data_IF_353740182909
#
_entry.id   IF_353740182909
#
_cell.length_a   1.000
_cell.length_b   1.000
_cell.length_c   1.000
_cell.angle_alpha   90.00
_cell.angle_beta   90.00
_cell.angle_gamma   90.00
#
_symmetry.space_group_name_H-M   'P 1'
#
loop_
_entity.id
_entity.type
_entity.pdbx_description
1 polymer ?
#
# COMPACT_ATOMS: atom_id res chain seq x y z
N UNK A 1 -5.30 -1.80 -9.30
CA UNK A 1 -4.61 -2.01 -10.60
C UNK A 1 -5.11 -3.18 -11.41
N UNK A 2 -5.46 -2.83 -12.85
CA UNK A 2 -5.62 -3.54 -13.70
C UNK A 2 -7.37 -3.82 -14.45
N UNK A 3 -7.75 -2.76 -14.05
CA UNK A 3 -8.90 -2.64 -14.58
C UNK A 3 -9.16 -2.09 -15.43
N UNK A 4 -10.49 -1.82 -16.33
CA UNK A 4 -10.47 -1.37 -18.12
C UNK A 4 -10.68 0.18 -17.54
N UNK A 5 -11.34 0.73 -16.14
CA UNK A 5 -11.99 1.94 -15.73
C UNK A 5 -10.78 2.80 -14.90
N UNK A 6 -9.36 2.22 -14.60
CA UNK A 6 -8.22 2.77 -13.80
C UNK A 6 -8.20 3.99 -14.25
N UNK A 7 -7.97 4.39 -15.02
CA UNK A 7 -8.12 6.04 -15.74
C UNK A 7 -9.16 6.79 -14.97
N UNK A 8 -10.10 6.17 -14.95
CA UNK A 8 -11.32 6.83 -14.22
C UNK A 8 -11.11 7.43 -13.19
N UNK A 9 -10.51 6.44 -12.51
CA UNK A 9 -10.56 6.71 -10.83
C UNK A 9 -9.30 7.37 -10.59
N UNK A 10 -8.27 7.08 -11.70
CA UNK A 10 -7.03 7.77 -11.00
C UNK A 10 -7.62 9.63 -11.72
N UNK A 11 -7.95 9.69 -12.69
CA UNK A 11 -8.35 10.94 -12.94
C UNK A 11 -9.69 11.46 -11.51
N UNK A 12 -10.28 10.67 -11.41
CA UNK A 12 -11.00 10.96 -10.00
C UNK A 12 -10.30 11.60 -8.98
N UNK A 13 -9.26 10.91 -8.80
CA UNK A 13 -8.37 11.17 -7.59
C UNK A 13 -7.78 12.72 -7.97
N UNK A 14 -7.28 12.41 -9.33
CA UNK A 14 -6.51 14.44 -9.57
C UNK A 14 -7.49 15.26 -9.72
N UNK A 15 -8.36 15.01 -10.46
CA UNK A 15 -9.19 16.43 -10.55
C UNK A 15 -10.72 15.74 -10.34
N UNK A 16 -11.15 15.33 -9.30
CA UNK A 16 -12.34 15.55 -8.71
C UNK A 16 -12.62 16.41 -8.03
N UNK A 17 -14.12 16.52 -7.51
CA UNK A 17 -14.45 17.72 -6.46
C UNK A 17 -13.64 17.35 -5.04
N UNK A 18 -12.90 16.78 -4.76
CA UNK A 18 -12.13 17.06 -3.42
C UNK A 18 -11.09 17.67 -3.47
N UNK A 19 -11.15 18.44 -2.57
CA UNK A 19 -10.38 19.53 -2.63
C UNK A 19 -8.79 18.89 -1.69
N UNK A 20 -7.95 19.67 -1.92
CA UNK A 20 -6.50 19.76 -0.72
C UNK A 20 -6.23 19.15 0.43
N UNK A 21 -7.62 19.78 1.04
CA UNK A 21 -7.48 19.60 2.43
C UNK A 21 -8.75 18.77 2.88
N UNK A 22 -9.36 17.89 1.98
CA UNK A 22 -10.04 17.12 2.08
C UNK A 22 -9.15 15.61 1.82
N UNK A 23 -8.07 15.79 1.06
CA UNK A 23 -6.83 15.11 0.85
C UNK A 23 -5.95 14.83 2.11
N UNK A 24 -6.32 13.68 3.46
CA UNK A 24 -5.11 13.77 4.42
C UNK A 24 -4.72 12.28 4.47
N UNK A 25 -3.88 12.15 5.35
CA UNK A 25 -3.63 10.77 6.34
C UNK A 25 -4.18 10.57 7.73
N UNK A 26 -4.87 11.64 8.54
CA UNK A 26 -4.80 11.75 9.71
C UNK A 26 -6.00 10.48 9.91
N UNK A 27 -5.73 9.93 11.04
CA UNK A 27 -7.25 8.81 11.89
C UNK A 27 -7.52 7.69 10.25
N UNK A 28 -8.78 7.90 10.40
CA UNK A 28 -9.43 6.85 9.61
C UNK A 28 -9.21 6.97 7.86
N UNK A 29 -8.64 8.11 7.29
CA UNK A 29 -8.52 8.32 6.27
C UNK A 29 -7.51 7.50 5.37
N UNK A 30 -8.16 6.90 4.54
CA UNK A 30 -7.64 6.14 3.76
C UNK A 30 -7.07 6.67 2.19
N UNK A 31 -6.37 7.49 2.84
CA UNK A 31 -5.96 8.15 1.15
C UNK A 31 -4.63 7.38 0.61
N UNK A 32 -3.70 6.80 1.67
CA UNK A 32 -2.63 5.95 1.11
C UNK A 32 -3.09 4.60 0.79
N UNK A 33 -4.59 3.73 1.42
CA UNK A 33 -5.06 2.64 0.23
C UNK A 33 -5.28 3.25 -1.19
N UNK A 34 -6.01 3.76 -1.22
CA UNK A 34 -6.87 4.52 -2.59
C UNK A 34 -5.24 4.76 -3.66
N UNK A 35 -4.27 5.73 -3.38
CA UNK A 35 -2.98 5.96 -4.44
C UNK A 35 -2.11 4.39 -4.34
N UNK A 36 -2.00 3.65 -3.73
CA UNK A 36 -1.55 2.17 -3.18
C UNK A 36 -2.43 1.25 -4.79
N UNK A 37 -3.82 1.70 -4.27
CA UNK A 37 -4.59 1.09 -5.26
C UNK A 37 -5.09 0.87 -6.81
N UNK A 38 -4.29 2.58 -7.18
CA UNK A 38 -4.50 3.14 -7.99
C UNK A 38 -2.56 3.28 -8.71
N UNK A 39 -2.10 3.11 -8.06
CA UNK A 39 -0.29 2.44 -8.65
C UNK A 39 0.33 4.02 -8.33
N UNK A 40 -0.33 4.94 -7.90
CA UNK A 40 0.19 6.32 -7.98
C UNK A 40 1.18 6.37 -6.71
N UNK A 41 2.41 5.96 -6.84
CA UNK A 41 3.82 5.49 -5.91
C UNK A 41 4.60 6.48 -5.51
N UNK A 42 4.25 8.12 -6.21
CA UNK A 42 5.11 8.69 -5.05
C UNK A 42 3.96 9.61 -4.17
N UNK A 43 2.52 9.69 -4.37
CA UNK A 43 1.53 9.63 -3.29
C UNK A 43 1.60 8.98 -2.09
N UNK A 44 1.02 7.63 -2.84
CA UNK A 44 1.18 6.52 -1.69
C UNK A 44 2.31 6.20 -1.00
N UNK A 45 3.70 6.47 -1.35
CA UNK A 45 5.09 6.72 -0.27
C UNK A 45 4.90 7.66 0.17
N UNK A 46 4.38 8.61 0.18
CA UNK A 46 4.18 10.21 0.68
C UNK A 46 3.50 9.90 2.16
N UNK A 47 2.03 9.40 1.61
CA UNK A 47 0.87 9.47 2.77
C UNK A 47 1.14 8.39 3.78
N UNK A 48 1.72 7.17 3.23
CA UNK A 48 2.11 6.17 4.07
C UNK A 48 3.38 6.16 4.92
N UNK A 49 4.28 7.20 4.64
CA UNK A 49 5.17 7.18 5.47
C UNK A 49 4.71 8.56 6.47
N UNK A 50 3.69 9.84 5.94
CA UNK A 50 2.84 10.25 7.31
C UNK A 50 2.31 9.42 7.77
N UNK A 51 1.91 8.30 7.69
CA UNK A 51 0.45 7.48 8.81
C UNK A 51 1.85 6.31 9.49
N UNK A 52 2.41 6.29 8.67
CA UNK A 52 3.44 5.39 9.85
C UNK A 52 4.15 6.21 10.56
N UNK A 53 4.66 7.28 10.41
CA UNK A 53 5.52 8.10 11.37
C UNK A 53 5.71 8.23 12.76
N UNK A 54 6.44 8.55 13.64
CA UNK A 54 5.94 8.51 15.18
C UNK A 54 5.57 9.71 15.92
N UNK A 55 4.51 9.43 16.77
CA UNK A 55 3.79 10.18 17.27
C UNK A 55 4.81 10.92 18.44
N UNK A 56 4.56 12.49 18.38
CA UNK A 56 5.61 12.79 19.59
C UNK A 56 4.51 12.67 21.19
N UNK A 57 4.80 11.25 21.39
CA UNK A 57 4.32 10.61 22.70
C UNK A 57 5.11 9.47 23.13
N UNK A 58 5.10 9.13 24.55
CA UNK A 58 5.76 8.23 24.64
C UNK A 58 6.18 6.71 24.17
N UNK A 59 4.95 6.50 23.74
CA UNK A 59 5.06 5.22 23.04
C UNK A 59 4.90 6.13 21.08
N UNK A 60 5.92 5.82 20.39
CA UNK A 60 5.47 6.46 19.19
C UNK A 60 4.28 5.71 18.04
N UNK A 61 4.05 5.23 18.31
CA UNK A 61 2.78 4.13 17.62
C UNK A 61 1.57 4.63 18.36
N UNK A 62 1.32 5.47 19.00
CA UNK A 62 0.36 6.21 20.03
C UNK A 62 -0.20 7.45 19.32
N UNK A 63 -0.19 7.20 18.11
CA UNK A 63 -0.90 8.01 17.08
C UNK A 63 -2.27 8.94 17.47
N UNK A 64 -2.59 10.08 16.77
CA UNK A 64 -3.57 11.04 17.24
C UNK A 64 -3.37 11.97 18.59
N UNK A 65 -4.42 12.83 18.65
CA UNK A 65 -5.68 12.59 18.07
C UNK A 65 -5.64 12.94 16.94
N UNK A 66 -6.48 12.17 16.15
CA UNK A 66 -7.25 12.50 14.72
C UNK A 66 -8.34 12.80 14.56
N UNK A 67 -9.30 12.19 14.16
CA UNK A 67 -10.92 12.45 14.46
C UNK A 67 -11.33 11.78 16.07
N UNK A 68 -10.30 10.70 16.34
CA UNK A 68 -10.79 10.05 17.18
C UNK A 68 -9.65 10.26 18.36
N UNK A 69 -9.98 9.33 19.40
CA UNK A 69 -9.01 9.67 21.07
C UNK A 69 -7.24 8.78 20.20
N UNK A 70 -6.70 8.98 21.92
CA UNK A 70 -5.06 8.44 21.96
C UNK A 70 -4.69 7.29 22.48
N UNK A 71 -4.42 6.23 22.20
CA UNK A 71 -4.13 5.96 20.79
C UNK A 71 -5.50 5.80 19.66
N UNK A 72 -4.80 6.06 18.73
CA UNK A 72 -5.60 6.20 17.28
C UNK A 72 -5.57 4.91 16.70
N UNK A 73 -6.46 4.15 16.69
CA UNK A 73 -6.20 2.50 16.57
C UNK A 73 -6.22 2.12 14.67
N UNK A 74 -7.68 3.61 14.15
CA UNK A 74 -8.03 3.37 12.42
C UNK A 74 -6.63 4.27 12.14
N UNK A 75 -5.63 5.13 12.31
CA UNK A 75 -4.82 5.55 12.25
C UNK A 75 -3.57 4.57 11.75
N UNK A 76 -2.86 3.68 12.52
CA UNK A 76 -2.06 2.32 12.27
C UNK A 76 -2.96 1.41 11.14
N UNK A 77 -3.96 1.40 11.60
CA UNK A 77 -4.59 0.38 10.78
C UNK A 77 -4.53 0.64 9.42
N UNK A 78 -5.21 1.84 9.41
CA UNK A 78 -5.70 2.34 7.78
C UNK A 78 -3.75 2.54 7.21
N UNK A 79 -2.65 2.84 7.84
CA UNK A 79 -1.37 3.25 7.66
C UNK A 79 -0.75 1.62 7.39
N UNK A 80 -1.09 0.41 7.91
CA UNK A 80 -0.58 -0.96 7.40
C UNK A 80 -1.29 -1.49 6.28
N UNK A 81 -2.53 -0.93 5.84
CA UNK A 81 -3.30 -1.67 4.87
C UNK A 81 -2.47 -0.73 3.93
N UNK A 82 -2.27 0.57 3.78
CA UNK A 82 -1.94 1.02 2.34
C UNK A 82 -0.50 0.25 2.35
N UNK A 83 0.39 0.27 3.04
CA UNK A 83 1.84 -0.45 2.96
C UNK A 83 1.56 -1.70 2.60
N UNK A 84 0.69 -2.77 2.63
CA UNK A 84 0.67 -3.87 1.98
C UNK A 84 -0.05 -3.94 0.52
N UNK A 85 -0.79 -2.78 0.56
CA UNK A 85 -1.17 -2.87 -1.04
C UNK A 85 -0.03 -1.82 -1.95
N UNK A 86 0.66 -1.67 -1.65
CA UNK A 86 1.77 -0.74 -2.03
C UNK A 86 2.56 -1.94 -2.55
N UNK A 87 2.79 -2.69 -1.52
CA UNK A 87 3.58 -4.88 -1.93
C UNK A 87 3.07 -5.72 -2.56
N UNK A 88 1.27 -5.44 -2.55
CA UNK A 88 1.19 -6.58 -3.11
C UNK A 88 -0.52 -6.21 -3.09
N UNK A 89 -1.53 -6.42 -4.17
CA UNK A 89 -2.56 -6.11 -4.96
C UNK A 89 -2.87 -7.79 -5.75
N UNK A 90 -4.28 -7.79 -5.65
CA UNK A 90 -4.68 -9.14 -6.27
C UNK A 90 -6.11 -8.45 -7.02
N UNK A 91 -6.19 -9.17 -8.19
CA UNK A 91 -7.10 -8.97 -9.45
C UNK A 91 -7.75 -10.22 -9.76
N UNK A 92 -8.82 -10.18 -9.00
CA UNK A 92 -8.76 -11.95 -10.03
C UNK A 92 -7.67 -12.95 -9.13
N UNK A 93 -7.42 -13.92 -10.23
CA UNK A 93 -6.38 -14.56 -9.57
C UNK A 93 -5.14 -14.27 -9.46
N UNK A 94 -4.82 -12.93 -10.76
CA UNK A 94 -3.53 -12.34 -10.23
C UNK A 94 -2.95 -11.66 -9.23
N UNK A 95 -1.94 -11.70 -8.86
CA UNK A 95 -0.86 -11.37 -7.74
C UNK A 95 0.18 -10.22 -8.61
N UNK A 96 -0.62 -8.85 -7.67
CA UNK A 96 0.64 -7.97 -8.45
C UNK A 96 1.32 -7.61 -7.26
N UNK A 97 2.55 -7.29 -7.87
CA UNK A 97 3.82 -7.51 -6.95
C UNK A 97 4.20 -6.01 -7.38
N UNK A 98 4.71 -5.25 -6.32
CA UNK A 98 4.85 -3.91 -5.89
C UNK A 98 4.34 -3.10 -6.93
N UNK A 99 2.83 -3.19 -6.77
CA UNK A 99 1.98 -2.09 -7.69
C UNK A 99 2.18 -0.50 -7.41
N UNK A 100 2.53 -0.15 -6.23
CA UNK A 100 3.14 1.25 -5.88
C UNK A 100 4.19 1.13 -5.41
N UNK A 101 5.14 0.35 -5.27
CA UNK A 101 6.38 0.29 -4.37
C UNK A 101 7.47 0.99 -4.83
N UNK A 102 8.10 2.10 -3.88
CA UNK A 102 9.40 2.91 -4.62
C UNK A 102 10.76 2.08 -5.03
N UNK A 103 11.08 1.82 -6.04
CA UNK A 103 12.19 0.88 -6.37
C UNK A 103 13.30 0.92 -5.77
N UNK A 104 13.72 2.26 -5.24
CA UNK A 104 15.09 2.68 -4.00
C UNK A 104 14.76 2.26 -2.62
N UNK A 105 13.24 1.93 -2.41
CA UNK A 105 12.94 1.27 -0.77
C UNK A 105 13.71 -0.90 -1.47
N UNK A 106 14.33 -1.00 -0.18
CA UNK A 106 15.17 -1.87 0.18
C UNK A 106 13.36 -2.97 1.00
N UNK A 107 13.50 -4.13 0.70
CA UNK A 107 12.12 -4.68 1.24
C UNK A 107 12.44 -6.03 1.50
N UNK A 108 11.99 -6.74 2.84
CA UNK A 108 11.76 -8.26 2.76
C UNK A 108 10.76 -8.30 3.49
N UNK A 109 9.57 -9.03 2.93
CA UNK A 109 8.51 -9.38 3.05
C UNK A 109 7.77 -10.89 3.44
N UNK A 110 6.97 -10.79 3.52
CA UNK A 110 5.76 -12.11 3.75
C UNK A 110 4.36 -11.77 3.71
N UNK A 111 3.86 -12.09 2.77
CA UNK A 111 1.94 -11.56 2.67
C UNK A 111 1.34 -12.54 2.39
N UNK A 112 -0.19 -12.50 3.31
CA UNK A 112 -1.17 -13.76 2.69
C UNK A 112 -1.37 -12.89 1.29
N UNK A 113 -2.28 -13.44 0.40
CA UNK A 113 -3.14 -13.60 -0.70
C UNK A 113 -4.53 -14.93 -0.98
N UNK A 114 -5.51 -14.36 -1.62
CA UNK A 114 -6.45 -15.65 -1.96
C UNK A 114 -5.49 -16.43 -2.21
N UNK A 115 -7.33 -17.91 -1.87
CA UNK A 115 -6.49 -19.33 -2.18
C UNK A 115 -5.90 -19.36 -1.01
N UNK A 116 -5.76 -19.70 -0.68
CA UNK A 116 -4.11 -20.06 1.21
C UNK A 116 -2.89 -19.68 0.22
N UNK A 117 -2.69 -18.66 -0.15
CA UNK A 117 -1.24 -18.14 -1.15
C UNK A 117 -0.41 -17.45 -0.17
N UNK A 118 1.47 -17.72 0.13
CA UNK A 118 1.73 -16.40 0.80
C UNK A 118 2.86 -16.40 -0.65
N UNK A 119 3.19 -15.02 -0.21
CA UNK A 119 3.96 -14.32 -0.90
C UNK A 119 5.04 -14.26 -0.30
N UNK A 120 6.30 -14.62 -0.35
CA UNK A 120 7.75 -13.83 0.29
C UNK A 120 8.60 -13.54 -0.80
N UNK A 121 8.59 -12.38 -1.20
CA UNK A 121 9.74 -11.35 -1.91
C UNK A 121 10.88 -10.83 -0.81
N UNK A 122 12.38 -10.32 -1.57
CA UNK A 122 12.85 -9.41 -1.50
C UNK A 122 13.59 -8.61 -2.65
N UNK A 123 13.43 -7.02 -2.83
CA UNK A 123 13.69 -6.19 -2.88
C UNK A 123 14.95 -5.68 -2.71
N UNK A 124 16.21 -5.69 -3.32
CA UNK A 124 17.22 -4.76 -3.50
C UNK A 124 18.19 -4.16 -4.29
N UNK A 125 18.32 -3.17 -3.91
CA UNK A 125 18.73 -1.58 -4.83
C UNK A 125 18.17 -2.03 -6.24
N UNK A 126 16.89 -1.81 -5.71
CA UNK A 126 15.94 -1.27 -7.15
C UNK A 126 15.46 -3.05 -8.11
N UNK A 127 16.19 -4.15 -7.41
CA UNK A 127 16.39 -5.56 -8.11
C UNK A 127 15.49 -6.66 -7.21
N UNK A 128 14.39 -7.06 -7.81
CA UNK A 128 13.60 -8.25 -7.24
C UNK A 128 15.15 -9.42 -7.13
N UNK A 129 15.21 -9.64 -5.77
CA UNK A 129 16.26 -10.83 -5.39
C UNK A 129 15.67 -12.01 -5.26
N UNK A 130 15.04 -12.15 -4.58
CA UNK A 130 13.97 -13.14 -4.43
C UNK A 130 12.58 -13.30 -4.31
N UNK A 131 12.44 -14.34 -4.41
CA UNK A 131 10.47 -14.72 -4.97
C UNK A 131 10.16 -16.21 -4.81
N UNK A 132 9.30 -16.35 -3.42
CA UNK A 132 9.09 -17.52 -3.48
C UNK A 132 7.25 -17.34 -2.81
N UNK A 133 6.86 -17.96 -3.95
CA UNK A 133 5.27 -18.77 -3.79
C UNK A 133 4.75 -19.77 -3.24
N UNK A 134 4.24 -19.93 -2.22
CA UNK A 134 3.41 -20.91 -1.94
C UNK A 134 1.92 -21.12 -1.80
N UNK A 135 1.35 -22.00 -2.52
CA UNK A 135 2.03 -23.08 -3.41
C UNK A 135 2.51 -22.28 -4.35
N UNK A 136 3.29 -23.42 -5.19
CA UNK A 136 4.19 -23.24 -6.06
C UNK A 136 3.49 -23.04 -7.64
N UNK A 137 2.47 -23.76 -7.75
CA UNK A 137 1.90 -23.57 -8.85
C UNK A 137 1.12 -21.97 -9.06
N UNK A 138 1.10 -21.34 -7.90
CA UNK A 138 0.27 -19.57 -7.78
C UNK A 138 1.39 -19.13 -8.64
N UNK A 139 3.17 -19.40 -8.92
CA UNK A 139 3.65 -18.77 -9.21
C UNK A 139 3.56 -17.93 -11.18
N UNK A 140 3.12 -18.44 -11.56
CA UNK A 140 2.33 -18.23 -12.61
C UNK A 140 1.29 -17.12 -12.65
N UNK A 141 0.60 -16.92 -11.73
CA UNK A 141 -0.16 -15.84 -11.60
C UNK A 141 0.20 -14.40 -10.89
N UNK A 142 1.36 -14.20 -10.73
CA UNK A 142 2.29 -13.13 -10.66
C UNK A 142 2.39 -12.22 -11.26
N UNK A 143 2.60 -11.15 -11.09
CA UNK A 143 2.70 -10.04 -12.30
C UNK A 143 3.55 -8.96 -11.51
N UNK A 144 4.83 -8.81 -11.80
CA UNK A 144 5.39 -7.99 -11.49
C UNK A 144 5.43 -6.28 -11.98
N UNK A 145 5.11 -5.47 -11.12
CA UNK A 145 4.65 -4.47 -11.56
C UNK A 145 6.00 -3.07 -10.90
N UNK A 146 6.87 -3.64 -10.79
CA UNK A 146 7.94 -2.28 -9.83
C UNK A 146 8.57 -1.15 -11.32
N UNK A 147 7.98 -0.62 -11.16
CA UNK A 147 8.47 1.10 -11.64
C UNK A 147 9.67 1.16 -11.84
#
# INVERSE_FOLDING_TARGET
MGKPDLPVAIDTWKYGIENPEQKHYQSWHQDNIFCARLGLTDEAKALTLKKLGDAPRRFPTWWGPGNDWVPDHNWGGSGMIGLQEMLLQTNGDSLLLFPAWPKEWDVTFKLHAPKNTTIEATLKNGQLKELTVEPAERKKDVVILLQ
#
